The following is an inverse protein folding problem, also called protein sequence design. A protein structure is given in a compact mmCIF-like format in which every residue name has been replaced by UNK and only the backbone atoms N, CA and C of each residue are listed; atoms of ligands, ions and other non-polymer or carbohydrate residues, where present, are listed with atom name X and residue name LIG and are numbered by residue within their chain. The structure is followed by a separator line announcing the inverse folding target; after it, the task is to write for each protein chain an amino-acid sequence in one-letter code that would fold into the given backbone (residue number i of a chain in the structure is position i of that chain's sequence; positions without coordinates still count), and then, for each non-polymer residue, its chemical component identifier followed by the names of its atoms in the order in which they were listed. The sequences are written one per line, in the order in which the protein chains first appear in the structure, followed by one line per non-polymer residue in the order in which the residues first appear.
data_IF_271133997107
#
_entry.id   IF_271133997107
#
_cell.length_a   1.000
_cell.length_b   1.000
_cell.length_c   1.000
_cell.angle_alpha   90.00
_cell.angle_beta   90.00
_cell.angle_gamma   90.00
#
_symmetry.space_group_name_H-M   'P 1'
#
loop_
_entity.id
_entity.type
_entity.pdbx_description
1 polymer ?
#
# COMPACT_ATOMS: atom_id res chain seq x y z
N UNK A 1 -17.66 -19.79 8.90
CA UNK A 1 -16.76 -20.66 9.43
C UNK A 1 -15.79 -21.31 8.78
N UNK A 2 -16.63 -22.67 7.91
CA UNK A 2 -15.81 -23.42 7.33
C UNK A 2 -14.80 -22.72 6.37
N UNK A 3 -15.23 -22.28 5.67
CA UNK A 3 -14.16 -21.43 4.96
C UNK A 3 -13.20 -20.76 5.43
N UNK A 4 -13.24 -19.96 6.90
CA UNK A 4 -12.30 -19.58 7.23
C UNK A 4 -11.22 -20.20 8.05
N UNK A 5 -11.97 -21.43 8.36
CA UNK A 5 -10.92 -22.49 8.83
C UNK A 5 -10.34 -22.72 8.34
N UNK A 6 -10.99 -23.39 7.11
CA UNK A 6 -9.82 -23.52 6.08
C UNK A 6 -8.37 -22.81 5.56
N UNK A 7 -8.87 -21.68 5.44
CA UNK A 7 -7.77 -20.54 5.41
C UNK A 7 -6.49 -21.05 6.50
N UNK A 8 -7.09 -20.68 7.59
CA UNK A 8 -6.13 -20.62 8.84
C UNK A 8 -5.47 -21.96 9.17
N UNK A 9 -6.40 -22.70 9.33
CA UNK A 9 -5.68 -23.98 9.78
C UNK A 9 -5.14 -24.85 8.91
N UNK A 10 -5.88 -25.11 7.59
CA UNK A 10 -5.82 -25.97 6.69
C UNK A 10 -4.34 -25.56 4.96
N UNK A 11 -4.56 -24.10 5.11
CA UNK A 11 -4.13 -23.31 4.13
C UNK A 11 -2.40 -22.56 4.86
N UNK A 12 -2.67 -22.54 6.53
CA UNK A 12 -1.98 -21.90 7.53
C UNK A 12 -1.30 -20.36 6.58
N UNK A 13 -2.72 -19.89 6.60
CA UNK A 13 -2.78 -18.40 6.27
C UNK A 13 -3.62 -17.88 7.05
N UNK A 14 -3.92 -16.83 6.76
CA UNK A 14 -4.58 -15.38 8.10
C UNK A 14 -5.50 -14.94 7.17
N UNK A 15 -6.81 -14.77 7.67
CA UNK A 15 -7.77 -13.46 7.55
C UNK A 15 -8.09 -11.99 7.82
N UNK A 16 -8.37 -11.26 7.48
CA UNK A 16 -9.13 -10.13 8.01
C UNK A 16 -10.62 -9.90 7.41
N UNK A 17 -11.40 -9.44 8.15
CA UNK A 17 -13.16 -9.37 7.60
C UNK A 17 -13.07 -7.87 7.10
N UNK A 18 -13.69 -7.38 6.19
CA UNK A 18 -13.75 -6.16 5.65
C UNK A 18 -15.30 -5.82 5.31
N UNK A 19 -15.54 -4.82 5.15
CA UNK A 19 -16.71 -4.34 4.44
C UNK A 19 -16.41 -3.97 3.30
N UNK A 20 -17.25 -4.08 2.13
CA UNK A 20 -16.82 -3.73 -0.13
C UNK A 20 -16.35 -2.38 0.39
N UNK A 21 -16.75 -1.55 0.90
CA UNK A 21 -16.28 -0.03 0.85
C UNK A 21 -14.46 -0.01 1.00
N UNK A 22 -14.46 -0.82 2.35
CA UNK A 22 -13.38 -1.06 3.25
C UNK A 22 -12.03 -0.93 2.30
N UNK A 23 -12.54 -2.40 1.60
CA UNK A 23 -12.04 -3.35 1.17
C UNK A 23 -11.49 -2.41 -0.53
N UNK A 24 -12.42 -1.42 -1.31
CA UNK A 24 -12.29 -1.18 -2.20
C UNK A 24 -11.31 0.13 -2.00
N UNK A 25 -11.32 1.20 -0.98
CA UNK A 25 -10.49 2.31 -0.76
C UNK A 25 -9.08 1.70 0.10
N UNK A 26 -8.78 0.51 0.01
CA UNK A 26 -7.95 0.37 0.44
C UNK A 26 -6.88 -0.79 -0.77
N UNK A 27 -7.72 -1.24 -1.94
CA UNK A 27 -7.27 -1.84 -3.09
C UNK A 27 -6.71 -0.83 -3.69
N UNK A 28 -7.86 0.26 -3.71
CA UNK A 28 -7.73 1.48 -4.84
C UNK A 28 -6.21 2.37 -3.97
N UNK A 29 -5.87 2.01 -2.97
CA UNK A 29 -4.66 2.56 -2.24
C UNK A 29 -3.23 1.35 -2.52
N UNK A 30 -3.22 0.68 -2.34
CA UNK A 30 -2.00 -0.24 -2.82
C UNK A 30 -1.88 -1.24 -3.96
N UNK A 31 -3.28 -1.58 -4.70
CA UNK A 31 -3.52 -1.89 -6.52
C UNK A 31 -3.33 -0.89 -7.46
N UNK A 32 -4.73 -0.41 -7.56
CA UNK A 32 -5.32 0.02 -8.40
C UNK A 32 -4.70 1.60 -8.82
N UNK A 33 -3.79 2.43 -7.50
CA UNK A 33 -3.12 3.81 -7.96
C UNK A 33 -2.11 3.07 -8.20
N UNK A 34 -0.82 2.68 -7.64
CA UNK A 34 -0.31 1.63 -8.13
C UNK A 34 0.10 1.50 -9.80
N UNK A 35 -1.10 0.28 -10.15
CA UNK A 35 -0.94 0.17 -11.42
C UNK A 35 -0.78 1.78 -12.46
N UNK A 36 -1.46 2.37 -12.17
CA UNK A 36 -1.74 3.32 -12.68
C UNK A 36 -0.68 4.65 -13.16
N UNK A 37 -0.15 4.76 -11.79
CA UNK A 37 1.45 5.40 -11.58
C UNK A 37 2.15 4.83 -12.61
N UNK A 38 2.40 3.55 -12.52
CA UNK A 38 3.73 2.72 -13.27
C UNK A 38 3.20 2.47 -14.55
N UNK A 39 1.79 2.50 -14.87
CA UNK A 39 1.44 3.31 -16.09
C UNK A 39 2.45 4.35 -17.00
N UNK A 40 1.64 5.35 -16.00
CA UNK A 40 2.22 6.54 -16.78
C UNK A 40 3.43 6.46 -16.70
N UNK A 41 4.39 6.27 -15.57
CA UNK A 41 6.10 6.25 -15.56
C UNK A 41 6.69 5.60 -16.95
N UNK A 42 5.69 4.47 -17.61
CA UNK A 42 6.25 3.93 -18.67
C UNK A 42 6.09 4.57 -19.64
N UNK A 43 4.95 5.31 -19.71
CA UNK A 43 4.23 6.52 -21.12
C UNK A 43 5.23 7.32 -21.00
N UNK A 44 5.50 7.96 -20.21
CA UNK A 44 6.97 8.98 -19.98
C UNK A 44 7.89 8.34 -20.59
N UNK A 45 8.54 7.25 -20.31
CA UNK A 45 9.51 6.64 -21.10
C UNK A 45 9.51 6.61 -22.57
N UNK A 46 8.12 6.28 -23.23
CA UNK A 46 7.93 5.82 -24.44
C UNK A 46 7.75 7.56 -25.17
N UNK A 47 7.50 8.20 -24.29
CA UNK A 47 7.79 10.01 -25.01
C UNK A 47 9.13 10.50 -25.25
N UNK A 48 9.56 9.80 -24.32
CA UNK A 48 11.22 11.02 -24.04
C UNK A 48 12.21 10.04 -25.46
N UNK A 49 12.82 11.53 -25.60
CA UNK A 49 13.86 11.18 -26.81
C UNK A 49 14.84 10.41 -26.39
N UNK A 50 15.16 10.32 -25.13
CA UNK A 50 16.74 9.44 -24.80
C UNK A 50 15.99 8.31 -24.46
N UNK A 51 15.03 7.55 -24.70
CA UNK A 51 13.95 6.47 -23.69
C UNK A 51 15.34 5.59 -23.99
N UNK A 52 15.51 5.06 -25.33
CA UNK A 52 17.25 3.74 -25.18
C UNK A 52 17.86 4.59 -24.11
N UNK A 53 18.76 5.22 -24.39
CA UNK A 53 19.84 5.89 -22.92
C UNK A 53 18.82 5.38 -21.73
N UNK A 54 17.93 6.01 -21.62
CA UNK A 54 17.63 5.84 -20.22
C UNK A 54 17.08 4.12 -19.50
N UNK A 55 16.77 3.85 -20.81
CA UNK A 55 16.12 2.22 -20.65
C UNK A 55 17.64 1.37 -20.81
N UNK A 56 18.48 1.77 -20.92
CA UNK A 56 20.17 0.89 -21.01
C UNK A 56 20.54 1.37 -18.95
N UNK A 57 19.94 2.51 -18.64
CA UNK A 57 20.62 3.18 -17.85
C UNK A 57 19.80 2.43 -16.88
N UNK A 58 18.73 1.86 -16.46
CA UNK A 58 17.36 1.69 -15.61
C UNK A 58 18.26 0.68 -14.90
N UNK A 59 17.92 0.68 -13.56
CA UNK A 59 18.43 -0.21 -12.66
C UNK A 59 17.08 -1.19 -11.60
N UNK A 60 17.31 -1.56 -10.21
CA UNK A 60 16.37 -1.80 -9.54
C UNK A 60 15.01 -1.30 -9.15
N UNK A 61 15.60 -0.06 -9.09
CA UNK A 61 14.33 0.98 -8.78
C UNK A 61 13.66 1.26 -10.00
N UNK A 62 13.68 1.50 -10.86
CA UNK A 62 13.05 1.42 -12.19
C UNK A 62 12.08 -0.13 -12.52
N UNK A 63 12.57 -1.36 -12.37
CA UNK A 63 12.74 -2.33 -13.10
C UNK A 63 10.88 -2.52 -11.69
N UNK A 64 11.38 -2.25 -10.46
CA UNK A 64 10.16 -2.80 -9.41
C UNK A 64 9.09 -1.66 -9.41
N UNK A 65 9.87 -0.55 -9.52
CA UNK A 65 8.06 0.31 -9.76
C UNK A 65 7.00 0.04 -10.82
N UNK A 66 7.85 0.22 -12.22
CA UNK A 66 7.38 -0.34 -13.47
C UNK A 66 7.18 -1.49 -13.54
N UNK A 67 7.43 -2.93 -12.87
CA UNK A 67 7.19 -4.50 -12.79
C UNK A 67 5.47 -4.51 -13.36
N UNK A 68 4.70 -3.27 -12.04
CA UNK A 68 2.69 -3.63 -12.61
C UNK A 68 2.31 -3.11 -13.87
N UNK A 69 3.21 -2.66 -14.54
CA UNK A 69 2.43 -1.71 -15.87
C UNK A 69 2.49 -2.52 -16.79
N UNK A 70 3.53 -4.12 -16.84
CA UNK A 70 3.78 -5.34 -17.59
C UNK A 70 2.66 -6.49 -17.74
N UNK A 71 1.20 -6.30 -17.18
CA UNK A 71 -0.05 -6.58 -16.71
C UNK A 71 -0.77 -6.50 -18.20
N UNK A 72 -1.39 -7.28 -18.44
CA UNK A 72 -2.37 -7.07 -19.48
C UNK A 72 -3.27 -5.50 -19.52
N UNK A 73 -3.41 -4.75 -20.43
CA UNK A 73 -4.10 -3.38 -19.98
C UNK A 73 -5.19 -3.36 -19.80
N UNK A 74 -6.02 -3.79 -20.10
CA UNK A 74 -7.06 -4.33 -20.77
C UNK A 74 -8.01 -4.51 -18.84
N UNK A 75 -6.72 -5.66 -18.21
CA UNK A 75 -7.10 -5.76 -17.21
C UNK A 75 -7.22 -5.01 -15.90
N UNK A 76 -5.71 -4.16 -16.43
CA UNK A 76 -5.57 -2.93 -15.52
C UNK A 76 -6.96 -2.30 -15.74
N UNK A 77 -7.14 -1.45 -16.69
CA UNK A 77 -8.34 -0.83 -17.14
C UNK A 77 -9.47 -0.90 -16.38
N UNK A 78 -10.51 -2.37 -16.69
CA UNK A 78 -11.14 -2.21 -16.11
C UNK A 78 -11.20 -2.71 -14.26
N UNK A 79 -10.05 -3.31 -13.48
CA UNK A 79 -10.01 -2.89 -12.44
C UNK A 79 -9.98 -1.72 -11.98
N UNK A 80 -9.57 -0.12 -12.67
CA UNK A 80 -8.91 1.14 -12.66
C UNK A 80 -11.00 1.33 -12.39
N UNK A 81 -11.30 1.15 -13.70
CA UNK A 81 -12.93 1.59 -14.03
C UNK A 81 -13.72 1.01 -12.98
N UNK A 82 -13.85 0.00 -12.42
CA UNK A 82 -14.96 -0.37 -11.37
C UNK A 82 -14.97 0.57 -9.74
N UNK A 83 -13.38 0.87 -9.54
CA UNK A 83 -13.07 1.94 -8.55
C UNK A 83 -12.55 3.16 -8.92
N UNK A 84 -12.87 3.91 -9.49
CA UNK A 84 -12.60 5.02 -10.62
C UNK A 84 -12.54 6.41 -9.14
N UNK A 85 -13.93 6.21 -8.39
CA UNK A 85 -13.92 7.19 -6.99
C UNK A 85 -12.46 7.47 -6.58
N UNK A 86 -12.22 6.34 -6.19
CA UNK A 86 -11.34 6.30 -5.09
C UNK A 86 -10.28 6.40 -5.78
N UNK A 87 -9.46 5.47 -6.90
CA UNK A 87 -8.32 5.98 -7.50
C UNK A 87 -8.21 7.48 -7.86
N UNK A 88 -9.40 8.20 -8.54
CA UNK A 88 -9.44 9.80 -9.24
C UNK A 88 -8.72 10.47 -7.53
N UNK A 89 -9.29 10.28 -6.36
CA UNK A 89 -9.00 10.92 -5.45
C UNK A 89 -7.53 10.87 -5.21
N UNK A 90 -7.66 9.20 -4.41
CA UNK A 90 -5.56 9.08 -4.67
C UNK A 90 -4.42 9.92 -5.36
N UNK A 91 -4.97 9.49 -7.19
CA UNK A 91 -4.31 10.09 -7.61
C UNK A 91 -4.19 11.70 -7.92
N UNK A 92 -5.10 12.13 -7.58
CA UNK A 92 -5.04 13.96 -7.45
C UNK A 92 -4.01 14.22 -5.99
N UNK A 93 -4.81 13.45 -4.78
CA UNK A 93 -3.42 13.55 -3.83
C UNK A 93 -2.07 12.98 -3.88
N UNK A 94 -1.66 11.95 -5.02
CA UNK A 94 -0.28 12.16 -5.06
C UNK A 94 0.32 12.95 -6.30
N UNK A 95 -0.57 13.33 -7.22
CA UNK A 95 -0.10 14.83 -8.28
C UNK A 95 0.52 16.25 -7.27
N UNK A 96 -0.86 16.35 -6.18
CA UNK A 96 -0.26 17.22 -5.21
C UNK A 96 0.97 17.18 -4.90
N UNK A 97 1.45 16.17 -4.40
CA UNK A 97 2.72 15.53 -3.61
C UNK A 97 4.33 15.69 -4.58
N UNK A 98 3.90 15.48 -5.68
CA UNK A 98 5.10 15.05 -6.41
C UNK A 98 4.84 16.50 -7.53
N UNK A 99 3.73 17.44 -7.86
CA UNK A 99 4.03 18.85 -7.91
C UNK A 99 4.45 19.70 -7.01
N UNK A 100 3.94 19.83 -5.49
CA UNK A 100 4.80 20.32 -4.57
C UNK A 100 6.41 19.81 -4.73
N UNK A 101 7.15 19.09 -4.82
CA UNK A 101 8.37 18.74 -4.90
C UNK A 101 9.16 18.76 -5.90
N UNK A 102 8.43 19.23 -7.02
CA UNK A 102 8.79 20.01 -8.61
C UNK A 102 8.88 21.10 -8.60
N UNK A 103 8.16 21.57 -7.85
CA UNK A 103 8.53 23.26 -7.53
C UNK A 103 9.70 23.40 -6.51
N UNK A 104 10.04 22.97 -5.44
CA UNK A 104 11.35 22.92 -4.41
C UNK A 104 11.87 22.30 -5.18
N UNK A 105 12.09 21.56 -6.02
CA UNK A 105 13.52 21.15 -6.66
C UNK A 105 13.77 22.25 -8.26
N UNK A 106 12.25 23.04 -8.43
CA UNK A 106 12.59 23.74 -9.51
C UNK A 106 13.70 25.11 -8.70
N UNK A 107 13.16 25.29 -7.47
CA UNK A 107 13.73 26.71 -6.79
C UNK A 107 15.07 26.07 -6.63
N UNK A 108 15.29 25.17 -6.31
CA UNK A 108 16.88 24.69 -6.33
C UNK A 108 18.54 24.55 -7.73
N UNK A 109 17.16 24.17 -8.75
CA UNK A 109 17.90 24.29 -10.17
C UNK A 109 17.89 25.55 -10.61
N UNK A 110 17.00 27.03 -9.51
CA UNK A 110 17.45 28.62 -10.58
C UNK A 110 18.42 29.40 -9.57
N UNK A 111 18.36 28.71 -8.38
CA UNK A 111 19.22 29.53 -6.97
C UNK A 111 20.95 28.76 -6.94
N UNK A 112 20.70 27.51 -7.16
CA UNK A 112 21.63 26.79 -7.07
C UNK A 112 21.90 26.66 -5.68
N UNK A 113 20.52 26.19 -4.86
CA UNK A 113 20.90 26.03 -3.72
C UNK A 113 19.99 25.59 -2.92
N UNK A 114 19.04 25.60 -1.78
CA UNK A 114 18.18 25.47 -1.02
C UNK A 114 18.36 27.17 -0.05
N UNK A 115 16.48 27.45 0.06
CA UNK A 115 16.74 28.13 1.47
C UNK A 115 16.37 27.15 2.49
N UNK A 116 15.90 27.83 3.64
CA UNK A 116 15.44 26.85 4.39
C UNK A 116 13.94 26.42 4.62
N UNK A 117 12.99 27.38 3.95
CA UNK A 117 11.85 26.41 3.25
C UNK A 117 11.68 25.39 2.87
N UNK A 118 13.12 25.02 1.62
CA UNK A 118 12.91 24.33 0.75
C UNK A 118 13.61 22.68 1.44
N UNK A 119 14.42 23.15 1.94
CA UNK A 119 14.97 22.59 2.94
C UNK A 119 14.32 21.56 4.25
N UNK A 120 13.29 22.84 4.69
CA UNK A 120 12.35 21.76 5.86
C UNK A 120 11.78 20.73 4.76
N UNK A 121 11.00 21.87 3.70
CA UNK A 121 10.29 20.70 2.60
C UNK A 121 10.94 19.55 1.83
N UNK A 122 12.05 19.46 1.91
CA UNK A 122 12.73 18.41 1.47
C UNK A 122 12.89 17.55 2.24
N UNK A 123 13.05 17.98 3.94
CA UNK A 123 13.24 17.02 5.14
C UNK A 123 12.16 16.14 5.44
N UNK A 124 10.99 16.94 5.21
CA UNK A 124 9.82 16.70 5.75
C UNK A 124 9.28 15.43 4.70
N UNK A 125 9.26 15.88 3.37
CA UNK A 125 8.75 14.73 1.93
C UNK A 125 9.76 13.39 2.06
N UNK A 126 10.80 13.20 2.83
CA UNK A 126 11.67 12.49 2.58
C UNK A 126 11.14 11.38 3.96
N UNK A 127 10.99 11.93 4.91
CA UNK A 127 10.75 11.51 6.45
C UNK A 127 9.13 11.13 6.92
N UNK A 128 8.53 11.79 5.64
CA UNK A 128 6.99 11.27 6.28
C UNK A 128 6.81 9.66 6.06
N UNK A 129 7.70 9.18 5.08
CA UNK A 129 7.62 7.97 4.86
C UNK A 129 8.04 6.62 6.25
N UNK A 130 8.82 7.33 7.34
CA UNK A 130 9.54 6.79 7.76
C UNK A 130 8.32 5.28 8.66
N UNK A 131 7.59 5.84 9.76
CA UNK A 131 6.63 4.35 9.68
C UNK A 131 6.54 3.20 9.31
N UNK A 132 6.18 3.33 7.50
CA UNK A 132 6.09 2.28 6.98
C UNK A 132 7.96 1.10 6.55
N UNK A 133 8.36 2.55 6.60
CA UNK A 133 10.00 2.27 6.77
C UNK A 133 10.54 0.89 7.84
N UNK A 134 9.99 1.78 8.96
CA UNK A 134 9.94 1.02 10.72
C UNK A 134 9.63 -0.45 10.68
N UNK A 135 8.06 -0.55 9.38
CA UNK A 135 7.26 -1.64 9.21
C UNK A 135 7.87 -2.39 9.07
N UNK A 136 8.67 -2.15 7.30
CA UNK A 136 8.75 -3.11 6.70
C UNK A 136 10.37 -4.05 6.92
N UNK A 137 11.17 -2.88 7.87
CA UNK A 137 12.51 -3.28 8.47
C UNK A 137 12.21 -4.86 9.51
N UNK A 138 11.03 -4.37 10.62
CA UNK A 138 10.94 -4.87 11.62
C UNK A 138 10.02 -6.38 10.78
N UNK A 139 9.08 -6.26 9.94
CA UNK A 139 8.63 -7.30 9.08
C UNK A 139 9.33 -8.35 8.53
N UNK A 140 10.93 -8.03 8.45
CA UNK A 140 11.82 -8.86 7.92
C UNK A 140 12.69 -9.70 9.06
N UNK A 141 12.64 -9.28 9.54
CA UNK A 141 13.39 -9.87 10.90
C UNK A 141 12.64 -11.31 10.93
N UNK A 142 13.63 -12.66 11.33
CA UNK A 142 13.50 -14.07 11.65
C UNK A 142 12.19 -14.20 12.38
N UNK A 143 12.51 -13.98 13.69
CA UNK A 143 11.49 -13.68 14.73
C UNK A 143 10.18 -12.35 14.66
N UNK A 144 10.27 -12.08 13.93
CA UNK A 144 9.08 -10.79 13.52
C UNK A 144 7.34 -11.55 13.85
N UNK A 145 7.63 -12.41 13.66
CA UNK A 145 5.95 -13.42 13.53
C UNK A 145 5.57 -13.70 15.36
N UNK A 146 7.10 -14.34 16.26
CA UNK A 146 6.97 -14.37 17.14
C UNK A 146 6.64 -13.07 18.10
N UNK A 147 7.21 -11.87 17.94
CA UNK A 147 7.22 -10.60 18.54
C UNK A 147 5.75 -10.10 18.27
N UNK A 148 5.20 -10.47 17.45
CA UNK A 148 3.45 -10.11 17.26
C UNK A 148 2.41 -10.03 18.33
N UNK A 149 1.88 -9.79 18.95
CA UNK A 149 1.64 -9.54 19.70
C UNK A 149 -0.34 -10.24 19.33
N UNK A 150 -0.29 -11.27 20.14
CA UNK A 150 -1.55 -12.09 20.17
C UNK A 150 -3.19 -11.93 21.12
N UNK A 151 -4.28 -11.80 20.74
CA UNK A 151 -5.47 -11.42 21.51
C UNK A 151 -6.36 -12.21 21.02
N UNK A 152 -7.29 -12.67 22.23
CA UNK A 152 -8.61 -13.20 22.05
C UNK A 152 -9.38 -12.18 21.48
N UNK A 153 -10.42 -12.57 20.49
CA UNK A 153 -11.30 -11.41 19.86
C UNK A 153 -12.66 -12.46 20.22
N UNK A 154 -13.33 -12.09 21.13
CA UNK A 154 -14.88 -12.74 21.12
C UNK A 154 -15.57 -11.81 19.71
N UNK A 155 -15.85 -12.87 18.81
CA UNK A 155 -17.11 -12.38 17.52
C UNK A 155 -18.77 -12.58 18.29
N UNK A 156 -19.34 -11.36 18.21
CA UNK A 156 -20.78 -11.49 18.92
C UNK A 156 -21.87 -11.59 18.10
N UNK A 157 -22.73 -12.83 18.29
CA UNK A 157 -24.09 -13.27 17.59
C UNK A 157 -24.38 -11.78 16.70
N UNK A 158 -24.58 -11.05 17.29
CA UNK A 158 -25.12 -9.92 16.38
C UNK A 158 -23.89 -8.81 16.17
N UNK A 159 -23.64 -7.85 15.27
CA UNK A 159 -22.66 -6.83 14.96
C UNK A 159 -21.00 -7.35 14.73
N UNK A 160 -21.20 -8.83 14.88
CA UNK A 160 -19.64 -9.62 14.18
C UNK A 160 -18.88 -8.82 13.40
N UNK A 161 -19.42 -8.57 11.96
CA UNK A 161 -19.02 -7.88 11.13
C UNK A 161 -18.05 -6.33 11.45
N UNK A 162 -18.76 -5.53 12.35
CA UNK A 162 -18.13 -4.53 12.42
C UNK A 162 -17.32 -4.90 14.04
N UNK A 163 -17.54 -5.46 14.59
CA UNK A 163 -16.33 -5.92 15.54
C UNK A 163 -15.00 -6.77 14.70
N UNK A 164 -15.09 -7.61 13.57
CA UNK A 164 -13.85 -8.13 12.77
C UNK A 164 -13.24 -6.57 11.98
N UNK A 165 -14.09 -5.95 11.80
CA UNK A 165 -13.89 -4.96 10.39
C UNK A 165 -13.11 -3.96 11.70
N UNK A 166 -12.96 -3.45 12.96
CA UNK A 166 -12.41 -2.89 13.96
C UNK A 166 -10.85 -3.49 13.87
N UNK A 167 -11.54 -5.17 14.45
CA UNK A 167 -10.19 -5.83 14.59
C UNK A 167 -9.07 -5.40 13.24
N UNK A 168 -9.28 -5.86 11.89
CA UNK A 168 -8.53 -5.46 10.71
C UNK A 168 -8.01 -4.09 11.18
N UNK A 169 -8.97 -3.05 11.23
CA UNK A 169 -8.52 -1.60 11.26
C UNK A 169 -7.38 -1.13 12.50
N UNK A 170 -7.33 -2.03 12.94
CA UNK A 170 -6.21 -2.53 14.40
C UNK A 170 -4.60 -3.13 13.98
N UNK A 171 -5.08 -3.19 12.23
CA UNK A 171 -3.86 -4.10 11.76
C UNK A 171 -3.74 -6.07 12.66
N UNK A 172 -4.95 -6.35 12.96
CA UNK A 172 -5.17 -7.39 13.82
C UNK A 172 -5.46 -8.64 12.61
N UNK A 173 -4.95 -9.76 12.20
CA UNK A 173 -5.55 -10.82 11.75
C UNK A 173 -5.76 -12.41 12.35
N UNK A 174 -7.11 -12.66 11.21
CA UNK A 174 -7.56 -13.80 12.60
C UNK A 174 -6.29 -14.93 11.97
N UNK A 175 -6.21 -15.55 13.29
CA UNK A 175 -5.05 -16.96 12.76
C UNK A 175 -5.08 -18.29 13.19
N UNK A 176 -6.69 -18.42 13.90
CA UNK A 176 -7.21 -19.34 14.59
C UNK A 176 -8.29 -19.27 15.03
N UNK A 177 -9.35 -19.86 15.09
CA UNK A 177 -10.83 -20.28 15.54
C UNK A 177 -10.90 -21.21 16.78
N UNK A 178 -11.24 -20.76 17.86
CA UNK A 178 -11.30 -21.61 19.33
C UNK A 178 -12.75 -22.31 18.87
N UNK A 179 -13.81 -21.93 18.85
CA UNK A 179 -14.92 -21.61 18.28
C UNK A 179 -15.94 -20.82 17.39
N UNK A 180 -17.11 -20.83 17.28
CA UNK A 180 -17.76 -20.12 16.29
C UNK A 180 -17.31 -18.55 16.96
N UNK A 181 -17.60 -18.58 17.88
CA UNK A 181 -17.55 -17.03 18.85
C UNK A 181 -16.37 -16.67 18.97
N UNK A 182 -15.23 -16.98 19.29
CA UNK A 182 -14.02 -16.90 19.54
C UNK A 182 -12.57 -17.11 18.73
N UNK A 183 -11.99 -16.31 18.70
CA UNK A 183 -10.78 -16.71 17.27
C UNK A 183 -10.16 -16.01 18.48
N UNK A 184 -8.39 -16.12 17.71
CA UNK A 184 -7.37 -15.58 17.99
C UNK A 184 -7.37 -14.29 17.03
N UNK A 185 -6.28 -13.93 17.69
CA UNK A 185 -5.67 -12.61 16.70
C UNK A 185 -4.04 -12.44 16.93
N UNK A 186 -3.77 -11.84 15.75
CA UNK A 186 -2.06 -11.45 16.00
C UNK A 186 -2.05 -10.12 14.89
N UNK A 187 -1.26 -9.51 15.70
CA UNK A 187 -1.21 -7.96 15.31
C UNK A 187 0.02 -7.81 13.96
N UNK A 188 -0.17 -7.99 12.32
CA UNK A 188 0.72 -7.99 11.71
C UNK A 188 0.68 -6.89 11.09
N UNK A 189 -0.03 -5.64 10.84
CA UNK A 189 0.53 -4.42 9.66
C UNK A 189 0.02 -3.34 10.50
N UNK A 190 0.76 -2.92 11.11
CA UNK A 190 1.08 -1.67 11.72
C UNK A 190 1.54 -0.53 11.26
N UNK A 191 1.25 0.36 9.99
CA UNK A 191 1.86 1.02 9.90
C UNK A 191 1.55 2.87 10.53
#
# INVERSE_FOLDING_TARGET
LAVATMIVEHCANRLIVLDDATHDRGAALISHMPHVIATAMINELVDNPDRNIAAALAAGSWRDMTRVALTDPNRTRAMVEEDATNVAALLRGMAGRLTAMADVLGHIGVQGGTDADDDMRLAQFFAQGQPFRDYKAASKAPDYADRCATAELAIPEHGWQRALLESARRGEHVIRFEDDHHVVTQVRSAV
#
